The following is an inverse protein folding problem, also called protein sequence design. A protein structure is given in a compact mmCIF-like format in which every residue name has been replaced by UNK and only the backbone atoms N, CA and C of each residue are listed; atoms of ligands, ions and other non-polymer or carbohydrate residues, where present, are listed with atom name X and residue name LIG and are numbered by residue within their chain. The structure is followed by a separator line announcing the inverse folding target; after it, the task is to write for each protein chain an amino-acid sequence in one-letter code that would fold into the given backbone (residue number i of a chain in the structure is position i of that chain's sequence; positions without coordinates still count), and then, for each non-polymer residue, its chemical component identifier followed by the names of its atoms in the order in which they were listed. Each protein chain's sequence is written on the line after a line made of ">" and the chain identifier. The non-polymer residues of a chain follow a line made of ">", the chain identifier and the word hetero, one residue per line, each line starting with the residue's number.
data_IF_464108538190
#
_entry.id   IF_464108538190
#
_cell.length_a   1.000
_cell.length_b   1.000
_cell.length_c   1.000
_cell.angle_alpha   90.00
_cell.angle_beta   90.00
_cell.angle_gamma   90.00
#
_symmetry.space_group_name_H-M   'P 1'
#
loop_
_entity.id
_entity.type
_entity.pdbx_description
1 polymer ?
#
# COMPACT_ATOMS: atom_id res chain seq x y z
N UNK A 1 24.67 18.11 -7.52
CA UNK A 1 23.63 17.78 -7.26
C UNK A 1 22.40 17.30 -8.43
N UNK A 2 22.08 15.63 -8.97
CA UNK A 2 21.33 15.29 -9.37
C UNK A 2 21.44 13.80 -9.95
N UNK A 3 20.63 12.97 -8.75
CA UNK A 3 20.45 11.82 -8.76
C UNK A 3 18.45 11.10 -9.11
N UNK A 4 18.69 12.25 -10.30
CA UNK A 4 17.14 11.67 -11.14
C UNK A 4 17.72 10.99 -12.05
N UNK A 5 17.73 9.65 -11.90
CA UNK A 5 17.64 8.48 -12.75
C UNK A 5 15.82 8.48 -13.02
N UNK A 6 15.57 8.81 -13.24
CA UNK A 6 13.51 8.73 -13.11
C UNK A 6 13.57 7.12 -13.03
N UNK A 7 12.36 7.17 -12.57
CA UNK A 7 12.20 5.23 -12.88
C UNK A 7 11.72 5.00 -14.21
N UNK A 8 11.82 3.92 -14.57
CA UNK A 8 11.35 3.39 -16.00
C UNK A 8 10.18 2.96 -15.94
N UNK A 9 9.05 3.22 -16.97
CA UNK A 9 8.21 2.70 -17.03
C UNK A 9 7.64 1.15 -16.69
N UNK A 10 8.26 0.43 -16.73
CA UNK A 10 8.46 -0.78 -15.80
C UNK A 10 8.12 -0.89 -14.42
N UNK A 11 9.24 0.10 -14.17
CA UNK A 11 9.74 0.22 -12.57
C UNK A 11 8.49 0.70 -11.97
N UNK A 12 7.41 1.60 -12.60
CA UNK A 12 6.78 2.28 -12.37
C UNK A 12 5.06 1.18 -12.10
N UNK A 13 5.08 0.47 -13.21
CA UNK A 13 4.13 -1.14 -13.10
C UNK A 13 4.43 -1.42 -12.15
N UNK A 14 5.72 -2.22 -11.86
CA UNK A 14 6.22 -3.20 -10.82
C UNK A 14 5.69 -2.21 -9.68
N UNK A 15 6.30 -0.87 -9.15
CA UNK A 15 5.41 -0.55 -7.66
C UNK A 15 4.06 -0.44 -7.76
N UNK A 16 3.44 -0.18 -9.19
CA UNK A 16 1.82 0.04 -8.83
C UNK A 16 1.59 -1.58 -8.39
N UNK A 17 2.12 -2.67 -9.20
CA UNK A 17 1.64 -3.91 -8.80
C UNK A 17 1.87 -4.66 -7.03
N UNK A 18 3.02 -3.84 -6.51
CA UNK A 18 3.59 -4.06 -5.08
C UNK A 18 2.29 -3.62 -4.51
N UNK A 19 1.73 -2.13 -4.53
CA UNK A 19 0.80 -1.84 -3.66
C UNK A 19 -0.43 -2.35 -3.65
N UNK A 20 -1.06 -2.60 -4.88
CA UNK A 20 -2.21 -2.87 -5.20
C UNK A 20 -2.00 -4.72 -4.43
N UNK A 21 -0.50 -5.80 -4.59
CA UNK A 21 -0.59 -6.68 -3.56
C UNK A 21 -0.79 -6.00 -2.49
N UNK A 22 0.03 -5.35 -1.55
CA UNK A 22 0.50 -5.04 -0.16
C UNK A 22 -1.15 -4.46 0.14
N UNK A 23 -2.03 -3.96 -0.80
CA UNK A 23 -3.62 -3.50 -0.26
C UNK A 23 -4.42 -4.38 -0.31
N UNK A 24 -4.70 -5.85 -0.74
CA UNK A 24 -4.97 -6.98 -0.61
C UNK A 24 -4.80 -7.68 0.37
N UNK A 25 -3.27 -7.92 0.51
CA UNK A 25 -2.88 -8.49 1.66
C UNK A 25 -3.40 -7.60 3.24
N UNK A 26 -3.24 -6.19 3.31
CA UNK A 26 -4.32 -5.74 4.22
C UNK A 26 -5.64 -6.43 4.47
N UNK A 27 -6.21 -6.14 3.45
CA UNK A 27 -7.59 -6.81 3.37
C UNK A 27 -7.70 -7.81 3.94
N UNK A 28 -7.04 -8.51 3.51
CA UNK A 28 -7.45 -10.45 4.21
C UNK A 28 -6.97 -10.20 5.64
N UNK A 29 -5.65 -9.34 5.79
CA UNK A 29 -5.43 -9.22 7.49
C UNK A 29 -6.67 -8.56 8.39
N UNK A 30 -7.18 -8.01 7.57
CA UNK A 30 -8.08 -7.12 8.44
C UNK A 30 -9.53 -8.32 8.80
N UNK A 31 -9.83 -9.17 7.65
CA UNK A 31 -10.49 -10.35 7.53
C UNK A 31 -10.17 -11.70 8.35
N UNK A 32 -8.86 -11.89 8.81
CA UNK A 32 -8.34 -12.47 9.34
C UNK A 32 -8.57 -12.39 11.18
N UNK A 33 -8.13 -11.13 10.88
CA UNK A 33 -7.95 -10.45 12.55
C UNK A 33 -9.39 -10.61 13.02
N UNK A 34 -10.52 -10.47 12.52
CA UNK A 34 -12.35 -11.32 13.24
C UNK A 34 -12.17 -12.65 13.57
N UNK A 35 -11.39 -13.14 12.97
CA UNK A 35 -11.49 -14.66 13.35
C UNK A 35 -10.72 -15.25 14.39
N UNK A 36 -9.15 -14.49 14.98
CA UNK A 36 -8.79 -14.51 15.70
C UNK A 36 -9.14 -14.33 17.36
N UNK A 37 -9.58 -15.87 18.01
CA UNK A 37 -10.52 -15.86 19.47
C UNK A 37 -9.37 -15.94 20.60
N UNK A 38 -8.42 -15.66 20.28
CA UNK A 38 -7.11 -15.40 21.67
C UNK A 38 -6.79 -13.65 21.96
N UNK A 39 -7.64 -12.56 20.63
CA UNK A 39 -7.19 -11.53 20.78
C UNK A 39 -8.03 -10.91 21.79
N UNK A 40 -8.06 -9.69 22.80
CA UNK A 40 -9.05 -9.12 23.34
C UNK A 40 -9.29 -7.64 22.63
N UNK A 41 -10.30 -6.91 23.07
CA UNK A 41 -10.81 -5.81 22.14
C UNK A 41 -9.70 -5.13 22.30
N UNK A 42 -9.34 -4.90 23.18
CA UNK A 42 -7.80 -3.79 23.50
C UNK A 42 -6.88 -3.96 21.66
N UNK A 43 -6.03 -5.11 22.13
CA UNK A 43 -5.09 -5.61 21.14
C UNK A 43 -5.92 -5.80 19.83
N UNK A 44 -7.15 -6.14 19.88
CA UNK A 44 -7.64 -6.02 18.37
C UNK A 44 -7.96 -4.73 17.71
N UNK A 45 -8.36 -3.85 18.77
CA UNK A 45 -8.09 -2.13 17.81
C UNK A 45 -7.39 -1.70 17.77
N UNK A 46 -5.99 -2.34 18.33
CA UNK A 46 -4.91 -1.63 18.13
C UNK A 46 -4.42 -2.09 16.31
N UNK A 47 -4.46 -3.60 16.28
CA UNK A 47 -4.19 -4.44 15.25
C UNK A 47 -4.52 -3.81 13.88
N UNK A 48 -6.31 -3.16 14.35
CA UNK A 48 -6.91 -2.79 13.24
C UNK A 48 -6.30 -1.71 12.90
N UNK A 49 -5.96 -0.64 13.94
CA UNK A 49 -5.58 0.81 13.44
C UNK A 49 -4.49 0.91 12.80
N UNK A 50 -3.58 -0.35 13.27
CA UNK A 50 -2.30 -0.09 12.46
C UNK A 50 -2.51 -0.58 11.10
N UNK A 51 -3.50 -1.53 10.68
CA UNK A 51 -3.84 -2.20 9.40
C UNK A 51 -4.65 -0.95 8.46
N UNK A 52 -5.33 -0.12 9.24
CA UNK A 52 -6.14 0.80 8.62
C UNK A 52 -5.01 2.31 8.23
N UNK A 53 -3.95 2.48 9.05
CA UNK A 53 -2.72 3.37 8.84
C UNK A 53 -1.88 3.02 7.61
N UNK A 54 -2.03 1.53 7.70
CA UNK A 54 -1.10 0.96 6.38
C UNK A 54 -1.53 1.02 5.37
N UNK A 55 -2.54 0.85 5.38
CA UNK A 55 -4.50 0.13 4.29
C UNK A 55 -3.75 2.01 3.64
N UNK A 56 -3.96 3.46 3.96
CA UNK A 56 -4.11 4.71 3.68
C UNK A 56 -2.64 5.46 3.19
N UNK A 57 -1.60 4.33 3.63
CA UNK A 57 -0.81 5.30 3.40
C UNK A 57 -0.13 4.50 1.95
N UNK A 58 -0.56 2.95 1.55
CA UNK A 58 -0.41 2.24 0.68
C UNK A 58 -1.63 3.03 -0.72
N UNK A 59 -2.34 3.35 -0.08
CA UNK A 59 -3.80 3.88 -0.77
C UNK A 59 -2.94 5.46 -1.54
N UNK A 60 -2.02 6.10 -0.87
CA UNK A 60 -1.69 7.46 -0.86
C UNK A 60 -0.38 7.20 -1.78
N UNK A 61 0.40 6.17 -1.77
CA UNK A 61 1.55 5.64 -2.43
C UNK A 61 0.96 5.43 -4.24
N UNK A 62 -0.09 4.69 -3.82
CA UNK A 62 -0.65 4.06 -5.37
C UNK A 62 -0.64 5.04 -6.01
N UNK A 63 -1.64 6.34 -5.26
CA UNK A 63 -2.54 7.55 -5.70
C UNK A 63 -0.93 8.49 -6.78
N UNK A 64 0.51 8.40 -5.51
CA UNK A 64 1.34 9.31 -6.39
C UNK A 64 2.27 8.50 -7.39
N UNK A 65 2.01 7.14 -7.65
CA UNK A 65 2.54 6.05 -8.25
C UNK A 65 1.78 6.68 -9.53
N UNK A 66 -0.10 6.33 -9.49
CA UNK A 66 -0.57 6.74 -10.62
C UNK A 66 -0.02 8.32 -11.64
N UNK A 67 -0.17 9.00 -10.24
CA UNK A 67 0.03 10.62 -10.59
C UNK A 67 1.46 10.36 -11.55
N UNK A 68 2.64 9.99 -11.04
CA UNK A 68 4.09 10.14 -11.10
C UNK A 68 4.50 9.23 -12.35
N UNK A 69 3.96 8.30 -12.25
CA UNK A 69 4.51 7.26 -13.74
C UNK A 69 3.48 7.56 -15.00
N UNK A 70 2.00 8.39 -14.47
CA UNK A 70 1.74 8.97 -15.63
C UNK A 70 2.16 10.03 -16.75
N UNK A 71 2.97 10.51 -15.80
CA UNK A 71 3.38 12.09 -16.24
C UNK A 71 4.99 11.48 -17.13
N UNK A 72 5.16 10.26 -16.86
CA UNK A 72 6.68 9.99 -17.40
C UNK A 72 6.61 8.82 -18.95
N UNK A 73 5.18 8.23 -18.59
CA UNK A 73 4.46 7.56 -20.12
C UNK A 73 4.67 8.70 -20.94
N UNK A 74 4.11 9.86 -21.04
CA UNK A 74 3.52 10.58 -22.10
C UNK A 74 4.46 11.82 -22.07
N UNK A 75 5.66 12.01 -21.69
CA UNK A 75 6.60 12.73 -21.97
C UNK A 75 7.81 12.18 -22.76
#
# INVERSE_FOLDING_TARGET
>A
MSSAQGYTPGEWAHLAELEKGLLLQIDAAELELQRIECLDQEQRAEIHAILQALKHDSQTHASMIASLGGEVCHA
#
